data_IF_663756299284
#
_entry.id   IF_663756299284
#
_cell.length_a   1.000
_cell.length_b   1.000
_cell.length_c   1.000
_cell.angle_alpha   90.00
_cell.angle_beta   90.00
_cell.angle_gamma   90.00
#
_symmetry.space_group_name_H-M   'P 1'
#
loop_
_entity.id
_entity.type
_entity.pdbx_description
1 polymer ?
#
# COMPACT_ATOMS: atom_id res chain seq x y z
N UNK A 1 4.59 0.82 18.03
CA UNK A 1 3.94 1.82 17.50
C UNK A 1 3.60 1.88 16.35
N UNK A 2 2.44 2.76 15.93
CA UNK A 2 1.34 2.12 15.32
C UNK A 2 1.63 3.16 14.27
N UNK A 3 2.23 2.98 13.05
CA UNK A 3 2.14 3.84 11.38
C UNK A 3 0.97 3.40 10.69
N UNK A 4 0.39 4.66 10.56
CA UNK A 4 -1.06 4.53 9.41
C UNK A 4 -0.50 5.12 8.49
N UNK A 5 -1.49 4.52 6.70
CA UNK A 5 -0.86 5.14 6.28
C UNK A 5 -2.36 5.12 5.17
N UNK A 6 -2.38 6.41 4.39
CA UNK A 6 -3.63 6.44 3.55
C UNK A 6 -3.51 5.91 2.21
N UNK A 7 -4.86 5.76 2.01
CA UNK A 7 -5.19 5.25 0.54
C UNK A 7 -6.15 6.59 -0.41
N UNK A 8 -5.99 6.78 -1.31
CA UNK A 8 -5.96 7.78 -2.00
C UNK A 8 -6.07 7.91 -3.28
N UNK A 9 -7.20 8.34 -4.34
CA UNK A 9 -6.58 7.61 -5.89
C UNK A 9 -7.18 9.03 -6.43
N UNK A 10 -6.45 9.15 -7.79
CA UNK A 10 -6.25 10.29 -8.61
C UNK A 10 -7.30 10.45 -9.68
N UNK A 11 -7.81 11.37 -9.85
CA UNK A 11 -8.57 11.29 -11.07
C UNK A 11 -8.46 10.26 -12.15
N UNK A 12 -7.67 10.03 -12.83
CA UNK A 12 -6.76 8.88 -13.63
C UNK A 12 -7.09 7.70 -12.76
N UNK A 13 -8.03 7.35 -12.14
CA UNK A 13 -8.11 5.70 -11.40
C UNK A 13 -6.82 5.19 -10.73
N UNK A 14 -5.95 6.01 -10.56
CA UNK A 14 -4.85 5.84 -9.53
C UNK A 14 -5.25 5.15 -8.44
N UNK A 15 -4.42 4.39 -8.00
CA UNK A 15 -4.37 4.35 -5.94
C UNK A 15 -2.98 5.17 -5.67
N UNK A 16 -2.89 6.41 -5.01
CA UNK A 16 -1.84 6.76 -4.30
C UNK A 16 -1.89 6.01 -2.96
N UNK A 17 -0.52 5.53 -2.40
CA UNK A 17 -0.38 5.71 -0.95
C UNK A 17 0.39 6.99 -0.31
N UNK A 18 -0.43 7.73 0.75
CA UNK A 18 -0.08 8.66 1.67
C UNK A 18 0.63 8.04 3.06
N UNK A 19 1.82 8.02 2.41
CA UNK A 19 2.85 7.54 3.69
C UNK A 19 3.22 8.58 4.38
N UNK A 20 3.63 8.22 5.70
CA UNK A 20 3.75 9.45 6.97
C UNK A 20 2.64 10.27 7.60
N UNK A 21 1.93 9.01 8.10
CA UNK A 21 0.78 10.01 8.91
C UNK A 21 0.99 9.55 10.37
N UNK A 22 0.38 10.31 11.39
CA UNK A 22 0.12 10.55 12.33
C UNK A 22 0.01 9.16 13.30
N UNK A 23 0.49 8.97 14.07
CA UNK A 23 0.25 7.79 15.22
C UNK A 23 -1.30 7.63 15.67
N UNK A 24 -1.96 9.10 15.88
CA UNK A 24 -3.34 9.11 16.46
C UNK A 24 -4.10 9.22 15.21
N UNK A 25 -5.13 7.91 15.14
CA UNK A 25 -6.22 7.41 14.07
C UNK A 25 -6.78 8.74 13.31
N UNK A 26 -7.30 9.57 14.33
CA UNK A 26 -8.04 10.84 14.19
C UNK A 26 -7.04 11.85 13.76
N UNK A 27 -5.89 12.10 14.02
CA UNK A 27 -5.04 13.35 13.47
C UNK A 27 -4.96 12.80 12.24
N UNK A 28 -4.36 11.15 11.98
CA UNK A 28 -4.08 10.61 10.72
C UNK A 28 -5.02 11.00 9.37
N UNK A 29 -6.46 10.59 9.51
CA UNK A 29 -7.31 10.94 8.92
C UNK A 29 -7.21 12.51 8.45
N UNK A 30 -7.41 13.36 9.43
CA UNK A 30 -7.27 14.91 8.95
C UNK A 30 -6.69 15.36 8.24
N UNK A 31 -4.98 14.91 8.58
CA UNK A 31 -4.02 14.88 7.65
C UNK A 31 -3.98 14.37 6.16
N UNK A 32 -4.18 13.14 6.19
CA UNK A 32 -4.99 12.69 4.64
C UNK A 32 -5.97 13.20 4.23
N UNK A 33 -6.74 13.29 4.38
CA UNK A 33 -7.90 14.54 3.72
C UNK A 33 -7.25 15.93 3.55
N UNK A 34 -6.31 16.25 4.77
CA UNK A 34 -5.94 17.64 4.08
C UNK A 34 -4.56 17.57 3.04
N UNK A 35 -3.90 16.12 2.80
CA UNK A 35 -3.21 16.16 1.49
C UNK A 35 -3.75 15.54 0.26
N UNK A 36 -4.82 14.98 0.51
CA UNK A 36 -5.71 14.82 -0.81
C UNK A 36 -6.34 15.89 -1.23
N UNK A 37 -7.13 17.22 -0.20
CA UNK A 37 -7.13 18.22 -0.88
C UNK A 37 -6.36 19.45 -1.38
N UNK A 38 -4.85 19.17 -1.52
CA UNK A 38 -3.83 19.63 -1.82
C UNK A 38 -3.56 19.28 -2.87
N UNK A 39 -3.54 18.07 -3.42
CA UNK A 39 -3.04 17.45 -4.25
C UNK A 39 -4.20 16.65 -5.68
N UNK A 40 -5.78 17.16 -5.08
CA UNK A 40 -6.48 17.18 -6.29
C UNK A 40 -6.71 15.31 -5.66
N UNK A 41 -6.75 14.57 -5.06
CA UNK A 41 -7.02 13.37 -5.05
C UNK A 41 -7.92 12.76 -3.80
N UNK A 42 -8.81 12.11 -4.08
CA UNK A 42 -10.14 11.45 -3.46
C UNK A 42 -9.70 10.40 -2.39
N UNK A 43 -9.61 11.21 -1.33
CA UNK A 43 -9.59 10.28 -0.36
C UNK A 43 -10.51 8.87 0.11
N UNK A 44 -9.81 7.98 -0.14
CA UNK A 44 -10.65 6.71 0.48
C UNK A 44 -11.17 6.34 1.95
N UNK A 45 -9.73 5.90 2.42
CA UNK A 45 -10.04 5.01 4.28
C UNK A 45 -7.99 5.38 4.41
N UNK A 46 -7.79 5.28 5.35
CA UNK A 46 -6.89 4.95 6.59
C UNK A 46 -6.52 3.37 6.49
N UNK A 47 -5.72 3.11 6.81
CA UNK A 47 -5.31 1.88 7.43
C UNK A 47 -3.80 1.46 8.33
N UNK A 48 -3.95 0.98 9.39
CA UNK A 48 -2.34 0.62 10.05
C UNK A 48 -1.65 0.41 9.62
N UNK A 49 -0.51 0.05 9.15
CA UNK A 49 0.83 -0.18 8.64
C UNK A 49 0.86 -1.76 9.37
N UNK A 50 0.95 -2.59 9.26
CA UNK A 50 0.84 -3.36 10.12
C UNK A 50 2.24 -4.17 10.07
N UNK A 51 3.56 -4.19 10.65
CA UNK A 51 4.81 -4.23 10.19
C UNK A 51 4.99 -5.58 9.93
N UNK A 52 4.27 -6.09 9.48
CA UNK A 52 4.87 -7.70 8.60
C UNK A 52 2.95 -8.26 8.44
N UNK A 53 2.89 -7.49 7.44
CA UNK A 53 2.71 -8.56 6.54
C UNK A 53 3.07 -9.17 5.10
N UNK A 54 4.24 -10.31 6.03
CA UNK A 54 4.93 -10.99 5.18
C UNK A 54 4.32 -10.84 3.41
N UNK A 55 4.45 -10.07 2.48
CA UNK A 55 4.61 -9.97 1.06
C UNK A 55 4.99 -11.38 0.95
N UNK A 56 3.63 -12.32 0.95
CA UNK A 56 4.20 -13.60 0.03
C UNK A 56 4.74 -13.41 -1.14
N UNK A 57 5.81 -13.70 -1.63
CA UNK A 57 6.60 -13.69 -2.93
C UNK A 57 5.28 -14.59 -3.95
N UNK A 58 4.54 -14.11 -4.40
CA UNK A 58 3.34 -14.03 -5.54
C UNK A 58 3.97 -15.07 -6.44
N UNK A 59 5.28 -14.91 -6.66
CA UNK A 59 5.98 -16.19 -7.61
C UNK A 59 6.33 -16.95 -7.25
N UNK A 60 6.60 -17.91 -6.23
CA UNK A 60 7.27 -18.98 -5.71
C UNK A 60 6.66 -20.82 -5.84
N UNK A 61 5.01 -20.23 -6.28
CA UNK A 61 4.41 -21.39 -6.17
C UNK A 61 5.15 -22.16 -7.45
N UNK A 62 5.61 -21.83 -8.18
CA UNK A 62 5.70 -22.77 -10.10
C UNK A 62 7.48 -22.52 -9.91
N UNK A 63 8.28 -21.75 -9.07
CA UNK A 63 9.45 -21.75 -8.98
C UNK A 63 10.32 -23.09 -9.82
N UNK A 64 10.19 -24.41 -8.96
CA UNK A 64 10.81 -25.77 -8.91
C UNK A 64 9.95 -26.07 -10.45
N UNK A 65 8.84 -25.64 -10.88
CA UNK A 65 8.76 -26.48 -12.45
C UNK A 65 9.21 -25.23 -13.27
N UNK A 66 9.67 -24.50 -13.31
CA UNK A 66 10.27 -23.08 -14.22
C UNK A 66 11.72 -23.95 -14.43
N UNK A 67 12.64 -24.30 -13.35
CA UNK A 67 13.73 -24.48 -12.90
C UNK A 67 13.92 -25.60 -13.82
N UNK A 68 12.91 -26.98 -13.43
CA UNK A 68 13.07 -28.20 -14.26
C UNK A 68 12.79 -27.79 -15.44
N UNK A 69 12.30 -27.15 -16.35
CA UNK A 69 11.85 -26.75 -17.74
C UNK A 69 13.14 -25.67 -18.29
N UNK A 70 13.83 -24.90 -17.72
CA UNK A 70 15.65 -24.64 -17.80
C UNK A 70 16.39 -25.82 -17.76
N UNK A 71 16.61 -26.97 -16.95
CA UNK A 71 17.37 -27.81 -16.85
C UNK A 71 17.51 -28.82 -17.74
N UNK A 72 16.17 -28.37 -19.08
CA UNK A 72 16.23 -29.88 -20.32
C UNK A 72 16.66 -29.30 -21.60
N UNK A 73 17.17 -28.39 -21.73
CA UNK A 73 18.35 -27.90 -22.90
C UNK A 73 19.34 -28.18 -22.61
#
# INVERSE_FOLDING_TARGET
MTKFYGVATSDNGVSVIIDNLPEVRLQAENEAIRHCAKNGLTFQYIRPAKASEEKGATLTKYKKQRDRVANKR
#
